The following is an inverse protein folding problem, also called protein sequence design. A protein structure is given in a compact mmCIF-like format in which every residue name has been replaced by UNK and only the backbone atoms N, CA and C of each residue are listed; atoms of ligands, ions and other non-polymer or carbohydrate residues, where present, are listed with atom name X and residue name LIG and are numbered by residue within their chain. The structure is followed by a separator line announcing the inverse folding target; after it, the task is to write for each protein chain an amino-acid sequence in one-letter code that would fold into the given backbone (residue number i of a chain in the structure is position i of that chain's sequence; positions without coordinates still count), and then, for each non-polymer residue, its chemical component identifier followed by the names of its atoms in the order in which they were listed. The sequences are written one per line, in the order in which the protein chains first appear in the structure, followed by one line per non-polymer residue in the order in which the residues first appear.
data_IF_568369941539
#
_entry.id   IF_568369941539
#
_cell.length_a   1.000
_cell.length_b   1.000
_cell.length_c   1.000
_cell.angle_alpha   90.00
_cell.angle_beta   90.00
_cell.angle_gamma   90.00
#
_symmetry.space_group_name_H-M   'P 1'
#
loop_
_entity.id
_entity.type
_entity.pdbx_description
1 polymer ?
#
# COMPACT_ATOMS: atom_id res chain seq x y z
N UNK A 1 -10.04 -15.27 10.97
CA UNK A 1 -9.08 -14.82 9.61
C UNK A 1 -8.85 -15.91 9.32
N UNK A 2 -8.29 -16.38 7.83
CA UNK A 2 -7.65 -17.76 7.38
C UNK A 2 -6.71 -18.01 8.18
N UNK A 3 -6.07 -19.00 7.90
CA UNK A 3 -4.74 -19.49 8.29
C UNK A 3 -3.68 -19.35 6.57
N UNK A 4 -4.27 -18.90 5.87
CA UNK A 4 -3.31 -18.62 4.45
C UNK A 4 -3.57 -17.14 4.74
N UNK A 5 -4.15 -16.21 5.03
CA UNK A 5 -3.80 -14.48 5.29
C UNK A 5 -3.25 -14.69 6.15
N UNK A 6 -3.25 -15.05 7.59
CA UNK A 6 -2.25 -14.88 8.64
C UNK A 6 -1.05 -14.94 8.42
N UNK A 7 -0.56 -16.55 7.60
CA UNK A 7 0.25 -16.62 7.19
C UNK A 7 1.02 -15.65 6.07
N UNK A 8 0.04 -15.05 5.49
CA UNK A 8 0.91 -14.15 4.14
C UNK A 8 1.39 -12.68 5.32
N UNK A 9 0.12 -12.34 6.02
CA UNK A 9 0.75 -11.33 6.53
C UNK A 9 2.54 -11.71 7.47
N UNK A 10 2.29 -12.71 8.13
CA UNK A 10 3.50 -12.78 9.25
C UNK A 10 4.44 -12.87 7.80
N UNK A 11 4.45 -13.73 6.91
CA UNK A 11 5.93 -13.46 5.93
C UNK A 11 6.21 -12.48 5.33
N UNK A 12 4.84 -11.82 5.01
CA UNK A 12 5.54 -9.92 4.84
C UNK A 12 5.60 -9.29 5.82
N UNK A 13 6.11 -9.27 7.26
CA UNK A 13 6.14 -8.74 8.29
C UNK A 13 5.17 -7.66 8.33
N UNK A 14 3.68 -7.41 7.99
CA UNK A 14 3.23 -6.63 8.33
C UNK A 14 2.85 -5.88 9.72
N UNK A 15 2.33 -7.14 10.47
CA UNK A 15 2.45 -7.49 12.10
C UNK A 15 3.20 -5.91 13.30
N UNK A 16 4.82 -6.14 12.18
CA UNK A 16 5.96 -5.72 12.63
C UNK A 16 5.45 -4.27 12.10
N UNK A 17 5.10 -3.55 11.22
CA UNK A 17 5.00 -2.17 10.98
C UNK A 17 4.78 -1.33 12.19
N UNK A 18 5.68 -0.25 12.27
CA UNK A 18 5.39 0.69 13.75
C UNK A 18 4.66 1.96 13.26
N UNK A 19 4.57 2.05 11.69
CA UNK A 19 4.06 3.31 11.46
C UNK A 19 2.39 2.64 11.23
N UNK A 20 1.18 1.99 12.61
CA UNK A 20 -0.10 2.23 12.28
C UNK A 20 -0.73 2.02 11.15
N UNK A 21 -0.60 3.30 10.80
CA UNK A 21 -1.84 3.75 9.29
C UNK A 21 -1.50 2.49 8.07
N UNK A 22 -0.08 2.57 7.97
CA UNK A 22 0.46 1.48 6.95
C UNK A 22 0.38 0.34 7.21
N UNK A 23 0.40 0.13 8.74
CA UNK A 23 -0.11 -1.58 9.40
C UNK A 23 -1.38 -1.89 8.59
N UNK A 24 -2.63 -1.01 9.41
CA UNK A 24 -4.07 -1.19 8.97
C UNK A 24 -3.89 -1.29 7.31
N UNK A 25 -3.86 -0.12 6.70
CA UNK A 25 -4.15 -0.55 5.22
C UNK A 25 -3.52 -1.75 4.31
N UNK A 26 -1.88 -1.89 4.72
CA UNK A 26 -1.69 -3.12 4.14
C UNK A 26 -1.80 -4.32 4.51
N UNK A 27 -2.85 -4.81 6.18
CA UNK A 27 -3.83 -5.72 6.56
C UNK A 27 -4.86 -5.82 5.84
N UNK A 28 -5.60 -4.71 5.41
CA UNK A 28 -6.54 -4.83 4.58
C UNK A 28 -6.80 -5.17 2.79
N UNK A 29 -5.14 -4.42 2.71
CA UNK A 29 -5.02 -4.62 1.25
C UNK A 29 -4.73 -5.98 1.04
N UNK A 30 -4.16 -6.88 2.24
CA UNK A 30 -4.09 -8.38 2.17
C UNK A 30 -5.07 -9.16 2.02
N UNK A 31 -6.08 -8.81 2.65
CA UNK A 31 -7.31 -9.44 3.27
C UNK A 31 -8.13 -9.64 1.86
N UNK A 32 -8.53 -8.33 1.48
CA UNK A 32 -9.30 -7.86 0.16
C UNK A 32 -8.56 -8.61 -1.05
N UNK A 33 -6.89 -8.63 -0.97
CA UNK A 33 -6.16 -9.47 -2.32
C UNK A 33 -7.06 -11.19 -2.24
N UNK A 34 -6.77 -11.88 -1.23
CA UNK A 34 -7.27 -12.64 -1.26
C UNK A 34 -8.72 -12.98 -0.82
N UNK A 35 -9.55 -12.15 -0.53
CA UNK A 35 -11.08 -11.96 -1.17
C UNK A 35 -11.39 -12.13 -2.41
N UNK A 36 -10.16 -11.17 -3.18
CA UNK A 36 -10.50 -11.46 -4.89
C UNK A 36 -10.10 -12.65 -5.17
N UNK A 37 -8.86 -13.26 -4.89
CA UNK A 37 -8.46 -14.49 -5.55
C UNK A 37 -9.57 -15.69 -5.78
N UNK A 38 -9.84 -15.74 -4.38
CA UNK A 38 -11.03 -16.75 -4.15
C UNK A 38 -12.26 -16.37 -4.99
N UNK A 39 -12.62 -15.24 -5.12
CA UNK A 39 -13.89 -14.80 -6.38
C UNK A 39 -13.22 -15.31 -7.52
N UNK A 40 -12.06 -15.06 -8.21
CA UNK A 40 -12.14 -15.48 -9.45
C UNK A 40 -11.11 -16.82 -9.66
N UNK A 41 -10.78 -17.14 -8.72
CA UNK A 41 -10.88 -18.79 -8.61
C UNK A 41 -12.43 -19.59 -8.67
N UNK A 42 -13.04 -19.06 -8.19
CA UNK A 42 -14.73 -19.49 -7.95
C UNK A 42 -14.93 -19.37 -9.73
N UNK A 43 -14.95 -18.27 -9.94
CA UNK A 43 -15.53 -17.97 -11.18
C UNK A 43 -14.73 -18.42 -12.28
N UNK A 44 -13.63 -19.07 -12.34
CA UNK A 44 -12.76 -19.39 -13.43
C UNK A 44 -13.27 -21.10 -13.29
N UNK A 45 -13.23 -21.89 -12.34
CA UNK A 45 -13.71 -23.35 -11.88
C UNK A 45 -15.69 -23.01 -12.55
N UNK A 46 -16.33 -22.00 -12.08
CA UNK A 46 -17.88 -22.07 -12.36
C UNK A 46 -17.91 -21.91 -14.28
N UNK A 47 -16.78 -21.16 -15.24
CA UNK A 47 -17.09 -21.15 -16.47
C UNK A 47 -16.47 -22.35 -17.41
N UNK A 48 -15.37 -22.93 -16.17
CA UNK A 48 -14.71 -24.33 -16.89
C UNK A 48 -16.31 -25.69 -16.45
N UNK A 49 -16.70 -25.10 -15.86
CA UNK A 49 -17.75 -26.45 -15.40
C UNK A 49 -18.61 -26.57 -16.44
N UNK A 50 -19.08 -25.37 -17.15
CA UNK A 50 -20.49 -25.70 -18.32
C UNK A 50 -21.44 -26.37 -17.24
N UNK A 51 -22.38 -27.01 -18.12
CA UNK A 51 -23.65 -27.92 -17.59
C UNK A 51 -23.25 -29.18 -17.15
N UNK A 52 -21.94 -29.43 -16.82
CA UNK A 52 -21.20 -30.67 -16.53
C UNK A 52 -21.67 -31.17 -15.00
N UNK A 53 -20.99 -29.85 -14.28
CA UNK A 53 -21.29 -30.22 -12.78
C UNK A 53 -22.23 -29.36 -11.94
N UNK A 54 -23.02 -29.66 -11.25
CA UNK A 54 -24.11 -28.78 -10.32
C UNK A 54 -23.39 -27.67 -9.87
N UNK A 55 -23.17 -26.54 -10.07
CA UNK A 55 -23.02 -25.32 -9.53
C UNK A 55 -23.07 -25.26 -8.25
N UNK A 56 -24.20 -26.16 -7.14
CA UNK A 56 -23.73 -25.82 -5.98
C UNK A 56 -22.67 -27.08 -5.53
N UNK A 57 -22.28 -28.39 -6.08
CA UNK A 57 -21.06 -28.95 -6.14
C UNK A 57 -19.44 -28.24 -5.54
N UNK A 58 -19.21 -27.10 -6.64
CA UNK A 58 -18.45 -26.25 -6.52
C UNK A 58 -18.17 -25.47 -5.27
N UNK A 59 -19.53 -24.69 -5.37
CA UNK A 59 -19.45 -23.44 -4.18
C UNK A 59 -19.36 -24.35 -2.80
N UNK A 60 -19.75 -25.93 -2.51
CA UNK A 60 -19.80 -26.46 -1.08
C UNK A 60 -18.42 -27.07 -0.94
N UNK A 61 -17.57 -27.54 -1.84
CA UNK A 61 -15.98 -27.96 -2.04
C UNK A 61 -15.37 -26.94 -1.99
N UNK A 62 -15.11 -25.36 -1.74
CA UNK A 62 -14.88 -24.61 -1.54
C UNK A 62 -15.35 -23.42 -0.54
N UNK A 63 -16.46 -23.36 -0.03
CA UNK A 63 -16.98 -22.72 0.90
C UNK A 63 -17.04 -23.67 2.34
N UNK A 64 -16.96 -24.78 2.25
CA UNK A 64 -17.45 -26.23 3.18
C UNK A 64 -17.37 -25.88 4.12
N UNK A 65 -16.00 -24.88 5.54
CA UNK A 65 -16.32 -24.63 6.68
C UNK A 65 -17.10 -23.48 7.08
N UNK A 66 -17.75 -22.88 6.07
CA UNK A 66 -18.87 -21.73 6.87
C UNK A 66 -20.41 -22.01 7.01
N UNK A 67 -20.87 -23.39 6.11
CA UNK A 67 -22.28 -23.49 6.69
C UNK A 67 -22.58 -24.73 6.79
N UNK A 68 -24.10 -25.17 7.82
CA UNK A 68 -24.05 -26.18 8.23
C UNK A 68 -25.53 -27.17 7.44
N UNK A 69 -25.60 -26.48 6.33
CA UNK A 69 -27.13 -26.94 5.39
C UNK A 69 -27.18 -26.55 4.50
N UNK A 70 -27.75 -27.07 3.62
CA UNK A 70 -27.66 -27.23 1.85
C UNK A 70 -28.86 -26.58 1.48
N UNK A 71 -29.03 -25.69 0.66
CA UNK A 71 -30.21 -24.96 0.15
C UNK A 71 -29.81 -24.53 -1.65
N UNK A 72 -30.68 -24.74 -2.45
CA UNK A 72 -30.25 -24.49 -3.64
C UNK A 72 -31.30 -24.07 -4.22
N UNK A 73 -30.89 -22.67 -4.79
CA UNK A 73 -31.42 -21.74 -5.58
C UNK A 73 -31.60 -22.04 -7.25
N UNK A 74 -32.91 -22.23 -7.24
CA UNK A 74 -33.69 -22.87 -8.63
C UNK A 74 -32.98 -22.01 -9.97
N UNK A 75 -32.25 -22.39 -10.56
CA UNK A 75 -31.49 -22.24 -11.79
C UNK A 75 -31.09 -20.66 -12.16
N UNK A 76 -29.83 -20.46 -11.38
CA UNK A 76 -29.21 -19.21 -11.96
C UNK A 76 -28.36 -19.26 -13.19
N UNK A 77 -29.14 -18.19 -13.31
CA UNK A 77 -28.68 -17.76 -14.93
C UNK A 77 -27.07 -17.24 -15.50
N UNK A 78 -26.24 -16.99 -16.31
CA UNK A 78 -24.94 -15.93 -16.33
C UNK A 78 -25.21 -14.75 -15.64
N UNK A 79 -26.65 -13.98 -15.75
CA UNK A 79 -26.78 -12.98 -15.63
C UNK A 79 -26.98 -12.29 -14.36
N UNK A 80 -27.22 -13.44 -13.26
CA UNK A 80 -27.01 -13.74 -11.53
C UNK A 80 -25.86 -13.53 -11.19
N UNK A 81 -25.39 -14.51 -11.57
CA UNK A 81 -23.80 -14.64 -11.41
C UNK A 81 -23.37 -13.41 -11.69
N UNK A 82 -22.96 -12.76 -12.95
CA UNK A 82 -22.84 -11.64 -13.22
C UNK A 82 -22.92 -10.30 -12.33
N UNK A 83 -24.45 -10.40 -11.89
CA UNK A 83 -24.94 -9.60 -10.72
C UNK A 83 -24.15 -9.85 -9.39
N UNK A 84 -24.00 -11.13 -8.68
CA UNK A 84 -23.37 -11.58 -8.04
C UNK A 84 -21.76 -11.13 -7.98
N UNK A 85 -20.92 -11.67 -8.64
CA UNK A 85 -19.89 -10.67 -8.92
C UNK A 85 -19.50 -9.46 -9.03
N UNK A 86 -20.59 -8.82 -9.48
CA UNK A 86 -20.55 -7.18 -9.56
C UNK A 86 -20.76 -6.53 -8.12
N UNK A 87 -21.92 -7.26 -6.96
CA UNK A 87 -22.25 -6.92 -6.03
C UNK A 87 -21.30 -7.27 -4.94
N UNK A 88 -20.45 -8.36 -4.92
CA UNK A 88 -19.04 -8.63 -4.40
C UNK A 88 -17.90 -7.85 -4.75
N UNK A 89 -17.76 -7.55 -5.55
CA UNK A 89 -16.33 -6.42 -6.37
C UNK A 89 -17.38 -4.88 -5.93
N UNK A 90 -18.73 -4.50 -5.75
CA UNK A 90 -18.65 -3.22 -5.02
C UNK A 90 -18.17 -3.80 -3.34
N UNK A 91 -18.88 -4.45 -2.96
CA UNK A 91 -18.32 -4.56 -1.58
C UNK A 91 -17.06 -4.33 -1.33
N UNK A 92 -16.22 -5.05 -2.43
CA UNK A 92 -14.31 -5.28 -2.26
C UNK A 92 -13.87 -3.68 -2.06
N UNK A 93 -14.66 -2.94 -3.16
CA UNK A 93 -14.39 -1.70 -3.41
C UNK A 93 -14.84 -0.81 -2.41
N UNK A 94 -16.00 -1.09 -1.65
CA UNK A 94 -16.34 0.05 -0.54
C UNK A 94 -15.54 -0.42 0.56
N UNK A 95 -15.20 -1.79 0.92
CA UNK A 95 -14.66 -2.15 2.37
C UNK A 95 -13.05 -1.31 2.12
N UNK A 96 -12.05 -1.29 0.67
CA UNK A 96 -10.97 -0.68 0.69
C UNK A 96 -11.24 0.59 0.56
N UNK A 97 -12.45 1.43 0.01
CA UNK A 97 -12.36 2.73 0.44
C UNK A 97 -12.35 3.21 2.05
N UNK A 98 -13.36 2.16 2.74
CA UNK A 98 -13.24 2.40 4.23
C UNK A 98 -11.54 2.23 5.16
N UNK A 99 -10.73 1.39 4.33
CA UNK A 99 -9.49 1.21 4.72
C UNK A 99 -8.52 2.06 4.77
N UNK A 100 -8.83 2.79 3.59
CA UNK A 100 -8.03 4.32 3.21
C UNK A 100 -8.80 5.31 4.04
N UNK A 101 -9.73 5.27 3.92
CA UNK A 101 -9.93 6.30 5.12
C UNK A 101 -9.81 6.23 6.72
N UNK A 102 -9.71 5.09 7.10
CA UNK A 102 -9.43 4.50 8.50
C UNK A 102 -7.27 4.90 8.35
N UNK A 103 -7.25 4.38 7.58
CA UNK A 103 -5.49 4.51 7.29
C UNK A 103 -5.52 6.10 7.45
N UNK A 104 -6.22 6.92 6.58
CA UNK A 104 -5.67 8.51 6.58
C UNK A 104 -6.73 9.07 8.06
N UNK A 105 -7.47 8.66 9.04
CA UNK A 105 -7.55 8.99 10.17
C UNK A 105 -6.76 8.42 11.01
N UNK A 106 -5.49 7.46 11.03
CA UNK A 106 -4.77 6.94 11.73
C UNK A 106 -3.32 7.69 11.73
N UNK A 107 -2.88 7.88 10.13
CA UNK A 107 -2.24 8.77 9.97
C UNK A 107 -1.92 9.93 10.69
N UNK A 108 -0.64 10.29 10.54
CA UNK A 108 0.20 11.68 11.11
C UNK A 108 -0.74 12.80 10.10
N UNK A 109 -1.53 13.58 10.42
CA UNK A 109 -1.81 14.81 9.23
C UNK A 109 -0.73 15.86 9.51
N UNK A 110 -0.09 16.25 8.30
CA UNK A 110 0.25 17.50 8.02
C UNK A 110 -0.18 18.73 7.29
N UNK A 111 -0.12 19.63 8.08
CA UNK A 111 -0.77 20.63 7.45
C UNK A 111 0.47 21.71 7.22
N UNK A 112 0.24 21.85 6.24
CA UNK A 112 1.25 22.47 5.37
C UNK A 112 1.07 24.23 5.20
N UNK A 113 -0.44 24.81 5.47
CA UNK A 113 -1.25 26.03 5.08
C UNK A 113 -1.52 26.23 4.22
N UNK A 114 -0.99 25.78 3.11
CA UNK A 114 -0.43 25.38 1.91
C UNK A 114 -1.43 24.31 0.98
N UNK A 115 -2.10 24.28 0.68
CA UNK A 115 -2.34 23.14 -0.11
C UNK A 115 -1.37 22.82 -2.04
N UNK A 116 -0.64 21.65 -1.18
CA UNK A 116 0.36 21.68 -2.00
C UNK A 116 -0.25 20.51 -3.25
N UNK A 117 -1.23 19.90 -3.67
CA UNK A 117 -1.25 19.08 -4.70
C UNK A 117 -1.75 19.82 -5.66
N UNK A 118 -2.51 20.95 -5.84
CA UNK A 118 -2.72 22.32 -6.81
C UNK A 118 -1.04 22.71 -7.47
N UNK A 119 0.10 22.03 -7.01
CA UNK A 119 0.90 23.05 -7.35
C UNK A 119 1.65 21.87 -8.53
N UNK A 120 2.49 22.69 -9.17
CA UNK A 120 4.02 21.62 -10.00
C UNK A 120 4.69 20.49 -8.63
N UNK A 121 5.74 19.44 -9.34
CA UNK A 121 5.77 18.67 -8.80
C UNK A 121 6.90 19.50 -8.00
N UNK A 122 7.70 20.27 -8.41
CA UNK A 122 8.99 21.07 -7.71
C UNK A 122 8.49 21.56 -6.73
N UNK A 123 7.38 22.75 -6.84
CA UNK A 123 7.15 23.98 -5.74
C UNK A 123 6.31 22.77 -4.48
N UNK A 124 5.62 21.57 -5.18
CA UNK A 124 4.72 20.52 -4.22
C UNK A 124 5.91 20.46 -3.30
N UNK A 125 7.02 19.39 -3.32
CA UNK A 125 7.92 18.84 -3.15
C UNK A 125 8.45 19.61 -2.08
N UNK A 126 8.98 21.04 -2.02
CA UNK A 126 9.23 22.17 -1.17
C UNK A 126 8.67 22.46 -0.32
N UNK A 127 6.98 22.73 -0.49
CA UNK A 127 6.33 22.99 0.77
C UNK A 127 6.34 21.35 1.51
N UNK A 128 6.00 20.28 0.85
CA UNK A 128 6.09 19.16 1.94
C UNK A 128 7.44 18.81 2.40
N UNK A 129 8.27 18.97 1.85
CA UNK A 129 9.86 19.46 2.31
C UNK A 129 9.80 19.97 3.61
N UNK A 130 9.55 21.59 3.63
CA UNK A 130 9.34 22.45 5.03
C UNK A 130 8.52 21.45 5.86
N UNK A 131 7.51 20.94 5.83
CA UNK A 131 6.45 20.76 6.66
C UNK A 131 6.72 19.22 7.49
N UNK A 132 7.28 18.43 6.50
CA UNK A 132 7.63 16.98 7.30
C UNK A 132 9.47 17.43 7.57
N UNK A 133 9.99 18.40 7.90
CA UNK A 133 10.60 19.27 8.45
C UNK A 133 12.54 18.54 8.05
N UNK A 134 12.46 18.61 6.64
CA UNK A 134 14.00 18.78 6.03
C UNK A 134 14.64 19.57 7.13
N UNK A 135 16.19 19.02 7.03
CA UNK A 135 16.85 19.49 8.24
C UNK A 135 18.34 19.45 7.45
N UNK A 136 18.39 19.22 6.08
CA UNK A 136 19.89 18.90 5.61
C UNK A 136 19.93 19.75 4.10
N UNK A 137 18.56 20.49 3.98
CA UNK A 137 18.05 21.60 3.07
C UNK A 137 17.76 20.85 1.32
N UNK A 138 16.90 21.47 0.79
CA UNK A 138 16.28 21.20 -0.07
C UNK A 138 16.93 20.54 -1.20
N UNK A 139 18.70 21.03 -1.57
CA UNK A 139 19.52 20.31 -2.32
C UNK A 139 20.38 19.50 -1.70
N UNK A 140 20.02 18.79 -1.00
CA UNK A 140 21.00 17.55 -0.16
C UNK A 140 20.78 16.41 -1.02
N UNK A 141 22.28 15.70 -1.52
CA UNK A 141 21.86 14.48 -2.22
C UNK A 141 21.02 13.68 -1.50
N UNK A 142 19.81 12.81 -2.09
CA UNK A 142 18.86 11.67 -1.32
C UNK A 142 18.48 11.77 -0.36
N UNK A 143 18.82 12.36 0.71
CA UNK A 143 18.87 12.36 2.02
C UNK A 143 18.08 14.06 2.45
N UNK A 144 16.61 13.95 3.11
CA UNK A 144 16.14 15.02 3.71
C UNK A 144 16.64 15.58 5.23
N UNK A 145 15.98 14.14 5.89
CA UNK A 145 16.18 14.18 7.16
C UNK A 145 17.86 13.19 7.53
N UNK A 146 18.44 13.90 8.56
CA UNK A 146 19.30 13.08 9.20
C UNK A 146 19.13 13.42 11.10
N UNK A 147 18.56 12.26 11.82
CA UNK A 147 18.33 12.24 13.10
C UNK A 147 19.71 11.59 13.84
N UNK A 148 20.44 12.17 14.23
CA UNK A 148 21.99 12.27 14.47
C UNK A 148 21.40 11.45 16.06
N UNK A 149 20.39 11.45 16.89
CA UNK A 149 20.76 10.78 17.90
C UNK A 149 19.77 9.12 17.82
N UNK A 150 19.29 9.07 16.96
CA UNK A 150 18.67 7.60 16.35
C UNK A 150 19.80 6.88 15.39
N UNK A 151 20.60 7.48 14.95
CA UNK A 151 21.48 7.00 14.14
C UNK A 151 20.66 6.81 12.69
N UNK A 152 19.70 7.97 12.05
CA UNK A 152 18.24 7.60 11.21
C UNK A 152 18.48 8.85 10.25
N UNK A 153 18.55 7.92 8.63
CA UNK A 153 18.14 9.17 7.65
C UNK A 153 16.83 8.68 7.11
N UNK A 154 16.32 10.14 6.74
CA UNK A 154 15.10 9.75 5.78
C UNK A 154 15.02 10.74 4.52
N UNK A 155 14.17 10.44 3.53
CA UNK A 155 14.38 10.56 2.07
C UNK A 155 12.18 11.55 2.04
N UNK A 156 12.41 12.03 1.92
CA UNK A 156 11.00 12.64 1.77
C UNK A 156 10.75 12.39 -0.09
N UNK A 157 9.42 11.82 0.21
CA UNK A 157 8.70 11.76 -1.28
C UNK A 157 7.22 12.28 -1.15
N UNK A 158 6.96 12.93 -2.35
CA UNK A 158 5.51 13.57 -2.71
C UNK A 158 4.82 12.71 -3.47
N UNK A 159 4.20 11.97 -3.63
CA UNK A 159 3.15 11.36 -4.89
C UNK A 159 1.71 11.94 -4.76
N UNK A 160 1.25 12.90 -5.78
CA UNK A 160 -0.07 12.80 -5.89
C UNK A 160 -0.56 12.01 -6.75
N UNK A 161 -0.69 10.59 -5.92
CA UNK A 161 -1.72 9.79 -5.90
C UNK A 161 -2.97 9.95 -6.89
N UNK A 162 -3.64 10.96 -6.51
CA UNK A 162 -4.89 11.59 -6.56
C UNK A 162 -5.01 11.77 -8.27
N UNK A 163 -4.15 11.91 -8.99
CA UNK A 163 -3.79 12.70 -10.89
C UNK A 163 -2.63 11.74 -11.15
N UNK A 164 -1.91 11.43 -10.70
CA UNK A 164 -0.75 10.81 -10.96
C UNK A 164 -1.16 9.12 -10.56
N UNK A 165 0.01 8.04 -11.30
CA UNK A 165 0.04 6.98 -10.83
C UNK A 165 -1.16 6.18 -11.12
N UNK A 166 -2.20 6.25 -12.03
CA UNK A 166 -3.58 5.75 -11.99
C UNK A 166 -2.99 4.36 -13.17
N UNK A 167 -1.82 4.04 -13.40
CA UNK A 167 -1.64 2.94 -14.12
C UNK A 167 -1.49 1.96 -13.78
N UNK A 168 -1.29 0.60 -13.50
CA UNK A 168 -0.63 -0.59 -12.96
C UNK A 168 0.52 -0.42 -13.26
N UNK A 169 1.07 -0.98 -12.16
CA UNK A 169 2.40 -0.69 -11.49
C UNK A 169 3.49 0.54 -11.62
N UNK A 170 3.05 1.80 -12.01
CA UNK A 170 3.80 2.79 -12.32
C UNK A 170 3.99 3.40 -11.08
N UNK A 171 3.44 3.42 -10.09
CA UNK A 171 3.38 3.61 -8.89
C UNK A 171 4.75 3.01 -8.19
N UNK A 172 4.23 1.46 -8.23
CA UNK A 172 6.00 0.51 -7.66
C UNK A 172 6.80 1.07 -8.61
N UNK A 173 7.01 1.31 -9.76
CA UNK A 173 8.28 1.08 -10.69
C UNK A 173 8.74 2.96 -9.37
N UNK A 174 8.31 3.87 -9.32
CA UNK A 174 8.36 5.16 -9.07
C UNK A 174 9.10 4.75 -7.36
N UNK A 175 8.89 4.29 -6.71
CA UNK A 175 8.20 3.73 -5.25
C UNK A 175 10.14 3.04 -4.96
N UNK A 176 10.54 2.09 -6.21
CA UNK A 176 11.47 1.03 -5.94
C UNK A 176 12.34 1.97 -6.48
N UNK A 177 12.35 3.19 -7.70
CA UNK A 177 13.67 4.15 -7.61
C UNK A 177 14.27 4.66 -6.57
N UNK A 178 12.98 5.31 -6.02
CA UNK A 178 12.88 5.74 -4.34
C UNK A 178 13.87 5.63 -3.23
N UNK A 179 12.95 3.74 -3.58
CA UNK A 179 13.90 2.84 -2.38
C UNK A 179 15.10 2.80 -2.76
N UNK A 180 15.77 2.46 -3.69
CA UNK A 180 16.84 2.38 -4.20
C UNK A 180 18.11 3.32 -4.46
N UNK A 181 17.40 4.60 -4.10
CA UNK A 181 18.28 5.82 -3.80
C UNK A 181 18.43 5.28 -2.40
N UNK A 182 17.53 5.33 -1.62
CA UNK A 182 18.27 5.11 -0.15
C UNK A 182 19.50 3.92 0.20
N UNK A 183 18.91 2.60 -0.57
CA UNK A 183 19.98 1.62 -0.65
C UNK A 183 21.13 1.53 -0.43
N UNK A 184 21.51 2.58 -2.04
CA UNK A 184 22.83 2.98 -2.41
C UNK A 184 23.44 4.18 -1.43
N UNK A 185 22.89 4.40 -0.73
CA UNK A 185 23.61 5.60 0.76
C UNK A 185 24.36 4.55 1.65
N UNK A 186 25.42 3.76 1.56
CA UNK A 186 26.25 3.17 1.80
C UNK A 186 27.56 3.53 2.70
N UNK A 187 27.51 4.95 2.44
CA UNK A 187 29.33 5.65 2.88
C UNK A 187 28.79 7.20 2.91
N UNK A 188 29.46 7.85 3.71
CA UNK A 188 29.06 9.58 4.21
C UNK A 188 28.97 10.35 2.98
N UNK A 189 27.99 11.06 3.16
CA UNK A 189 27.21 12.05 2.38
C UNK A 189 28.10 13.70 2.82
N UNK A 190 29.15 14.08 1.97
CA UNK A 190 29.85 15.74 2.29
C UNK A 190 29.28 16.04 1.06
N UNK A 191 28.09 17.01 1.41
CA UNK A 191 28.09 18.33 0.24
C UNK A 191 26.99 19.75 1.03
N UNK A 192 28.31 20.67 0.42
CA UNK A 192 27.99 22.37 1.17
C UNK A 192 28.35 22.45 2.42
N UNK A 193 29.46 21.45 2.50
CA UNK A 193 29.67 21.69 4.12
C UNK A 193 29.10 20.96 5.37
N UNK A 194 28.21 20.07 4.92
CA UNK A 194 27.50 19.21 5.75
C UNK A 194 28.40 17.67 5.34
N UNK A 195 28.39 17.32 6.31
CA UNK A 195 28.45 15.85 6.37
C UNK A 195 27.52 14.99 7.13
N UNK A 196 26.66 13.85 6.82
CA UNK A 196 25.84 13.21 6.74
C UNK A 196 26.71 11.52 6.93
N UNK A 197 27.29 11.15 8.45
CA UNK A 197 27.87 9.66 8.88
C UNK A 197 26.73 8.91 8.59
N UNK A 198 27.02 7.68 7.58
CA UNK A 198 26.47 6.69 7.34
C UNK A 198 27.33 5.32 7.88
N UNK A 199 26.72 5.07 8.52
CA UNK A 199 27.02 3.25 9.29
C UNK A 199 26.47 2.21 8.16
N UNK A 200 26.47 0.81 8.50
CA UNK A 200 26.15 -0.21 8.41
C UNK A 200 24.90 -0.43 9.58
N UNK A 201 25.07 0.07 10.54
CA UNK A 201 23.65 0.44 11.81
C UNK A 201 22.90 1.45 11.53
N UNK A 202 22.99 2.42 10.45
CA UNK A 202 22.36 3.72 10.28
C UNK A 202 20.90 2.88 9.74
N UNK A 203 20.03 3.82 10.22
CA UNK A 203 18.43 3.30 10.26
C UNK A 203 18.06 4.26 8.64
N UNK A 204 17.40 3.30 8.10
CA UNK A 204 17.02 4.25 6.76
C UNK A 204 15.15 4.44 6.58
N UNK A 205 14.55 5.68 6.37
CA UNK A 205 13.13 5.82 5.89
C UNK A 205 12.79 6.18 4.77
N UNK A 206 12.13 5.94 4.18
CA UNK A 206 11.24 6.92 3.26
C UNK A 206 9.71 7.35 3.77
N UNK A 207 9.80 8.47 3.71
CA UNK A 207 8.51 9.24 4.06
C UNK A 207 7.60 9.41 2.73
N UNK A 208 6.49 8.83 2.56
CA UNK A 208 5.36 8.69 1.76
C UNK A 208 4.77 9.77 2.04
N UNK A 209 4.82 11.14 1.49
CA UNK A 209 3.94 12.16 1.22
C UNK A 209 2.75 11.57 0.53
N UNK A 210 1.33 11.92 1.29
CA UNK A 210 0.34 11.33 0.15
C UNK A 210 -0.62 12.51 0.39
N UNK A 211 -1.71 12.59 -0.58
CA UNK A 211 -2.97 13.41 -0.49
C UNK A 211 -3.62 13.21 0.33
N UNK A 212 -4.94 13.77 1.16
CA UNK A 212 -6.20 13.16 1.55
C UNK A 212 -6.85 12.60 0.98
N UNK A 213 -6.96 11.69 -0.45
CA UNK A 213 -7.62 11.22 -0.88
C UNK A 213 -7.42 9.65 -1.52
N UNK A 214 -8.53 8.60 -1.17
CA UNK A 214 -8.58 7.57 -1.11
C UNK A 214 -7.60 6.82 -2.41
N UNK A 215 -6.65 5.41 -1.82
CA UNK A 215 -6.10 5.09 -2.84
C UNK A 215 -6.71 4.08 -3.61
N UNK A 216 -6.46 3.83 -5.13
CA UNK A 216 -7.29 2.73 -5.83
C UNK A 216 -6.61 1.42 -5.64
N UNK A 217 -7.61 0.38 -5.86
CA UNK A 217 -7.01 -1.02 -5.37
C UNK A 217 -5.19 -1.48 -6.41
N UNK A 218 -5.11 -0.38 -7.31
CA UNK A 218 -3.99 -1.10 -8.35
C UNK A 218 -2.74 0.13 -7.05
N UNK A 219 -3.27 1.04 -6.56
CA UNK A 219 -1.95 1.96 -5.96
C UNK A 219 -1.52 1.38 -4.45
N UNK A 220 -2.84 0.07 -4.00
CA UNK A 220 -2.47 -0.33 -2.92
C UNK A 220 -1.66 -1.50 -2.78
N UNK A 221 -1.65 -2.50 -4.25
CA UNK A 221 -1.83 -3.35 -4.24
C UNK A 221 0.90 -2.73 -4.57
N UNK A 222 0.86 -1.75 -5.62
CA UNK A 222 2.05 -1.44 -5.84
C UNK A 222 2.27 -0.71 -4.49
N UNK A 223 1.88 -0.35 -3.69
CA UNK A 223 2.27 -0.08 -2.20
C UNK A 223 2.81 -1.20 -1.74
N UNK A 224 1.94 -2.30 -1.34
CA UNK A 224 2.15 -3.55 -0.49
C UNK A 224 3.37 -4.51 -1.33
N UNK A 225 3.50 -3.83 -2.33
CA UNK A 225 4.95 -4.62 -3.23
C UNK A 225 5.99 -4.32 -2.77
N UNK A 226 5.81 -2.80 -2.65
CA UNK A 226 6.82 -1.91 -2.38
C UNK A 226 7.66 -1.42 -0.78
N UNK A 227 6.34 -2.36 -0.05
CA UNK A 227 6.64 -2.32 1.24
C UNK A 227 7.28 -3.56 1.56
N UNK A 228 6.84 -4.65 0.43
CA UNK A 228 7.60 -5.91 0.88
C UNK A 228 9.06 -5.80 0.38
N UNK A 229 9.55 -5.08 -0.77
CA UNK A 229 10.92 -4.41 -1.12
C UNK A 229 11.26 -3.81 -0.59
N UNK A 230 10.60 -2.63 0.42
CA UNK A 230 11.84 -1.71 1.21
C UNK A 230 12.06 -2.74 2.19
N UNK A 231 11.14 -3.66 3.20
CA UNK A 231 11.61 -4.53 4.49
C UNK A 231 12.44 -5.17 3.88
N UNK A 232 13.00 -6.38 2.65
CA UNK A 232 13.60 -7.19 2.34
C UNK A 232 14.96 -6.14 2.18
N UNK A 233 15.11 -4.88 1.97
CA UNK A 233 16.27 -4.41 1.91
C UNK A 233 16.53 -3.42 3.18
N UNK A 234 15.79 -3.44 4.26
CA UNK A 234 16.18 -2.82 5.56
C UNK A 234 15.93 -1.31 5.40
N UNK A 235 15.00 -0.74 4.76
CA UNK A 235 14.06 0.22 4.72
C UNK A 235 13.24 0.60 5.26
N UNK A 236 12.70 1.36 6.32
CA UNK A 236 11.34 1.49 6.80
C UNK A 236 10.95 2.70 6.24
N UNK A 237 9.67 2.31 5.42
CA UNK A 237 8.24 2.92 5.13
C UNK A 237 7.37 3.72 6.05
N UNK A 238 7.19 4.87 5.91
CA UNK A 238 6.41 5.80 6.53
C UNK A 238 5.45 6.61 5.77
N UNK A 239 4.02 6.65 6.04
CA UNK A 239 2.97 7.33 5.67
C UNK A 239 2.82 8.86 6.12
N UNK A 240 2.27 9.83 5.49
CA UNK A 240 2.01 10.97 6.01
C UNK A 240 1.35 11.86 5.02
N UNK A 241 -0.12 12.00 5.62
CA UNK A 241 -1.18 12.82 4.60
C UNK A 241 -0.86 14.05 5.00
N UNK A 242 -0.55 14.50 3.93
CA UNK A 242 -0.26 16.28 3.71
C UNK A 242 -2.01 16.54 3.36
N UNK A 243 -2.58 17.87 3.96
CA UNK A 243 -3.16 18.90 3.39
C UNK A 243 -2.89 20.17 3.65
#
# INVERSE_FOLDING_TARGET
MSEKIAKELNEKGIGKIEDDALRVLLTDTVIYKNAQELQDEFYTIYIASGPAISTSHIIHTTLEPLYEEYQVPVHPDKEFWNGLFNAFNAGISVGMDFATMEMIADASYVNTNKNPWGKDVFTRGQIVDDALGNNLGRTFPRIDIWNKADDAIYSIKSYDTATSYQKARSWYKQLKCDINTLIDVTKDISYRGTTVAVSASTSKGLIIALPNKALTWSQRLDLLDAFTYAADNGIKLIIKVVK
#
